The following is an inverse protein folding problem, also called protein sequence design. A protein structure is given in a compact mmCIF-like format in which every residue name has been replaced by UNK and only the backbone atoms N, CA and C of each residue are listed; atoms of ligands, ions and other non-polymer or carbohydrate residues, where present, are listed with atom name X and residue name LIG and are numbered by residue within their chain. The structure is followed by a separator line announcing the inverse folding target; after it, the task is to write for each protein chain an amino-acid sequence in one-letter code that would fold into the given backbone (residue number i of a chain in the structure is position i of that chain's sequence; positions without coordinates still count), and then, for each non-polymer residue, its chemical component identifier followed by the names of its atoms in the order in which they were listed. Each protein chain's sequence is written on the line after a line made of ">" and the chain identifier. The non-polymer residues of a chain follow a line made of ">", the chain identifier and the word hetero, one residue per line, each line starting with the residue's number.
data_IF_482450938536
#
_entry.id   IF_482450938536
#
_cell.length_a   1.000
_cell.length_b   1.000
_cell.length_c   1.000
_cell.angle_alpha   90.00
_cell.angle_beta   90.00
_cell.angle_gamma   90.00
#
_symmetry.space_group_name_H-M   'P 1'
#
loop_
_entity.id
_entity.type
_entity.pdbx_description
1 polymer ?
#
# COMPACT_ATOMS: atom_id res chain seq x y z
N UNK A 1 6.41 14.54 -17.99
CA UNK A 1 7.53 14.25 -16.87
C UNK A 1 6.85 13.03 -16.70
N UNK A 2 8.19 12.18 -16.64
CA UNK A 2 7.69 10.72 -16.92
C UNK A 2 7.54 9.83 -15.41
N UNK A 3 6.29 8.89 -15.16
CA UNK A 3 6.22 8.72 -14.26
C UNK A 3 5.39 7.36 -14.67
N UNK A 4 5.51 6.67 -13.27
CA UNK A 4 4.70 4.97 -13.33
C UNK A 4 3.20 5.83 -13.05
N UNK A 5 2.30 4.96 -13.03
CA UNK A 5 0.88 5.40 -12.77
C UNK A 5 0.22 3.69 -12.00
N UNK A 6 -0.59 4.21 -10.98
CA UNK A 6 -1.13 2.62 -10.38
C UNK A 6 -2.03 3.08 -9.50
N UNK A 7 -2.85 2.42 -9.46
CA UNK A 7 -4.70 2.54 -8.95
C UNK A 7 -4.56 2.41 -7.30
N UNK A 8 -4.75 3.36 -6.38
CA UNK A 8 -4.58 2.82 -5.46
C UNK A 8 -6.34 2.64 -4.29
N UNK A 9 -6.51 1.66 -3.46
CA UNK A 9 -7.71 1.71 -2.97
C UNK A 9 -8.13 2.22 -1.24
N UNK A 10 -8.83 3.85 -1.51
CA UNK A 10 -9.39 4.85 -0.17
C UNK A 10 -10.75 4.27 0.42
N UNK A 11 -10.63 4.54 1.41
CA UNK A 11 -12.01 3.96 2.11
C UNK A 11 -12.38 5.59 2.78
N UNK A 12 -13.72 5.43 3.34
CA UNK A 12 -14.34 6.53 3.76
C UNK A 12 -15.66 6.30 4.31
N UNK A 13 -16.15 6.36 5.70
CA UNK A 13 -17.32 6.06 5.78
C UNK A 13 -17.77 4.93 4.97
N UNK A 14 -17.46 3.32 4.86
CA UNK A 14 -18.25 2.99 4.69
C UNK A 14 -17.95 2.71 3.03
N UNK A 15 -17.54 3.84 2.67
CA UNK A 15 -17.24 3.88 0.88
C UNK A 15 -15.91 3.44 0.24
N UNK A 16 -15.91 2.36 -0.96
CA UNK A 16 -14.86 2.50 -1.20
C UNK A 16 -14.30 3.44 -2.53
N UNK A 17 -13.17 4.23 -2.68
CA UNK A 17 -13.04 4.56 -3.89
C UNK A 17 -11.49 4.58 -4.63
N UNK A 18 -11.51 4.24 -5.31
CA UNK A 18 -10.27 4.08 -6.64
C UNK A 18 -9.29 5.20 -6.96
N UNK A 19 -8.52 5.51 -6.44
CA UNK A 19 -7.61 6.66 -7.11
C UNK A 19 -6.25 6.28 -8.13
N UNK A 20 -6.29 7.31 -8.48
CA UNK A 20 -4.82 7.18 -9.05
C UNK A 20 -3.81 8.03 -8.79
N UNK A 21 -2.73 7.18 -8.95
CA UNK A 21 -1.41 7.34 -8.26
C UNK A 21 -0.56 7.90 -9.16
N UNK A 22 0.22 8.71 -9.32
CA UNK A 22 1.49 8.83 -10.13
C UNK A 22 2.75 8.82 -9.34
N UNK A 23 3.94 7.65 -9.68
CA UNK A 23 4.57 7.36 -9.04
C UNK A 23 6.09 7.93 -9.67
N UNK A 24 7.20 8.14 -9.06
CA UNK A 24 8.53 8.40 -9.57
C UNK A 24 9.00 7.72 -10.59
N UNK A 25 9.53 7.79 -11.83
CA UNK A 25 10.22 6.25 -12.92
C UNK A 25 11.49 6.85 -12.61
N UNK A 26 12.31 7.34 -11.43
CA UNK A 26 13.40 7.08 -11.24
C UNK A 26 13.42 6.43 -10.03
N UNK A 27 14.25 4.93 -10.25
CA UNK A 27 13.85 4.33 -8.85
C UNK A 27 15.46 4.14 -8.18
N UNK A 28 15.94 4.67 -6.95
CA UNK A 28 17.06 4.63 -6.44
C UNK A 28 17.64 3.38 -6.07
N UNK A 29 18.79 3.40 -5.69
CA UNK A 29 19.68 2.23 -5.43
C UNK A 29 19.00 1.03 -3.86
N UNK A 30 18.14 1.94 -2.99
CA UNK A 30 17.31 1.75 -1.84
C UNK A 30 16.15 0.97 -2.14
N UNK A 31 15.78 1.43 -3.49
CA UNK A 31 14.29 1.20 -3.41
C UNK A 31 13.82 -0.12 -4.70
N UNK A 32 12.80 -0.33 -4.52
CA UNK A 32 12.25 -1.71 -5.57
C UNK A 32 11.20 -0.93 -6.35
N UNK A 33 10.59 -0.98 -7.49
CA UNK A 33 9.26 -0.86 -7.87
C UNK A 33 8.97 -2.25 -7.95
N UNK A 34 7.47 -1.86 -7.03
CA UNK A 34 6.79 -3.54 -7.30
C UNK A 34 5.69 -3.65 -8.22
N UNK A 35 5.31 -4.67 -8.78
CA UNK A 35 3.65 -4.81 -9.76
C UNK A 35 3.13 -5.79 -8.38
N UNK A 36 2.35 -5.21 -7.92
CA UNK A 36 0.80 -5.84 -6.79
C UNK A 36 0.60 -7.23 -7.65
N UNK A 37 0.33 -8.51 -6.97
CA UNK A 37 -0.40 -9.48 -7.40
C UNK A 37 -1.75 -9.62 -7.00
N UNK A 38 -1.23 -9.93 -5.58
CA UNK A 38 -2.41 -10.32 -4.90
C UNK A 38 -2.83 -9.37 -3.75
N UNK A 39 -3.77 -8.83 -3.08
CA UNK A 39 -3.39 -8.23 -1.51
C UNK A 39 -4.30 -8.91 -1.12
N UNK A 40 -4.05 -9.26 0.27
CA UNK A 40 -5.22 -9.80 1.12
C UNK A 40 -5.76 -9.05 2.19
N UNK A 41 -7.02 -9.47 2.47
CA UNK A 41 -7.96 -8.50 3.54
C UNK A 41 -8.03 -9.36 5.08
N UNK A 42 -7.58 -8.13 6.01
CA UNK A 42 -7.49 -8.22 7.55
C UNK A 42 -8.89 -8.17 8.06
N UNK A 43 -9.89 -9.23 7.73
CA UNK A 43 -11.56 -8.54 7.92
C UNK A 43 -11.41 -8.11 9.18
N UNK A 44 -11.08 -8.21 10.45
CA UNK A 44 -11.59 -7.95 11.55
C UNK A 44 -10.19 -5.88 11.81
N UNK A 45 -9.53 -6.25 11.41
CA UNK A 45 -9.23 -4.91 11.31
C UNK A 45 -9.30 -3.82 10.41
N UNK A 46 -9.22 -4.53 9.07
CA UNK A 46 -10.13 -3.70 7.78
C UNK A 46 -11.19 -3.17 7.94
N UNK A 47 -12.57 -4.00 8.59
CA UNK A 47 -13.58 -3.94 8.80
C UNK A 47 -13.85 -2.31 9.62
N UNK A 48 -13.31 -2.95 10.28
CA UNK A 48 -13.20 -1.43 11.52
C UNK A 48 -12.56 0.19 10.51
N UNK A 49 -11.83 -0.25 10.30
CA UNK A 49 -11.39 1.23 9.39
C UNK A 49 -12.10 1.31 8.26
N UNK A 50 -12.95 0.42 7.67
CA UNK A 50 -13.75 0.71 6.54
C UNK A 50 -15.51 1.39 6.63
N UNK A 51 -15.50 0.96 8.50
CA UNK A 51 -16.68 1.46 8.87
C UNK A 51 -16.52 2.82 9.49
N UNK A 52 -15.47 3.54 9.49
CA UNK A 52 -14.99 4.34 10.21
C UNK A 52 -14.85 4.35 11.50
N UNK A 53 -14.79 3.50 12.50
CA UNK A 53 -15.00 3.22 13.72
C UNK A 53 -13.65 3.02 14.20
N UNK A 54 -13.04 3.52 13.96
CA UNK A 54 -11.68 3.27 14.66
C UNK A 54 -11.48 4.19 15.97
N UNK A 55 -11.28 3.35 17.25
CA UNK A 55 -11.47 4.47 18.43
C UNK A 55 -10.43 5.50 18.29
N UNK A 56 -10.36 6.67 19.21
CA UNK A 56 -8.95 7.41 18.87
C UNK A 56 -8.05 7.13 19.89
N UNK A 57 -8.44 6.18 20.59
CA UNK A 57 -7.15 6.13 21.56
C UNK A 57 -6.09 4.68 20.53
N UNK A 58 -6.80 3.87 19.68
CA UNK A 58 -6.41 2.94 18.82
C UNK A 58 -5.66 3.42 18.27
N UNK A 59 -5.24 5.08 17.07
CA UNK A 59 -5.20 5.43 16.12
C UNK A 59 -3.46 4.87 16.06
N UNK A 60 -2.56 4.93 17.13
CA UNK A 60 -1.14 4.75 17.38
C UNK A 60 -1.02 3.14 16.68
N UNK A 61 -1.52 2.54 17.47
CA UNK A 61 -1.45 0.87 17.68
C UNK A 61 -2.35 0.28 16.16
N UNK A 62 -3.25 1.09 15.44
CA UNK A 62 -3.44 -0.06 14.17
C UNK A 62 -3.11 0.63 12.94
N UNK A 63 -2.66 2.31 13.43
CA UNK A 63 -1.38 2.52 11.68
C UNK A 63 -0.96 1.53 11.45
N UNK A 64 -1.09 1.31 9.99
CA UNK A 64 -0.23 0.39 9.38
C UNK A 64 1.29 1.28 8.63
N UNK A 65 1.83 0.27 8.07
CA UNK A 65 3.18 0.94 7.89
C UNK A 65 2.64 1.26 5.88
N UNK A 66 3.08 2.59 5.80
CA UNK A 66 2.51 3.48 4.17
C UNK A 66 1.33 3.51 3.99
N UNK A 67 0.50 3.60 5.34
CA UNK A 67 -0.71 4.48 5.78
C UNK A 67 -0.75 5.46 5.04
N UNK A 68 -1.42 6.04 4.21
CA UNK A 68 -1.78 7.14 3.49
C UNK A 68 -3.44 8.33 4.00
N UNK A 69 -3.59 9.36 4.69
CA UNK A 69 -4.97 9.66 5.17
C UNK A 69 -5.05 9.50 6.88
N UNK A 70 -6.28 9.58 6.67
CA UNK A 70 -6.76 10.03 8.40
C UNK A 70 -7.94 8.87 8.64
N UNK A 71 -7.87 7.85 9.76
CA UNK A 71 -8.91 7.19 10.49
C UNK A 71 -9.97 7.76 10.39
N UNK A 72 -11.81 7.11 9.99
CA UNK A 72 -12.42 7.78 9.82
C UNK A 72 -12.97 9.12 9.13
N UNK A 73 -11.79 9.56 8.36
CA UNK A 73 -11.96 10.54 7.41
C UNK A 73 -11.99 9.64 5.78
N UNK A 74 -11.12 9.54 5.09
CA UNK A 74 -10.41 9.06 3.87
C UNK A 74 -9.02 8.43 3.97
N UNK A 75 -9.09 7.37 3.91
CA UNK A 75 -7.62 6.70 4.05
C UNK A 75 -7.25 5.44 3.67
N UNK A 76 -5.90 5.21 2.76
CA UNK A 76 -5.54 4.27 2.32
C UNK A 76 -4.83 3.12 3.49
N UNK A 77 -5.71 2.25 3.32
CA UNK A 77 -4.90 1.23 4.45
C UNK A 77 -5.02 -0.01 4.21
N UNK A 78 -4.26 -1.18 4.95
CA UNK A 78 -3.80 -2.47 4.19
C UNK A 78 -2.46 -2.88 4.54
N UNK A 79 -2.25 -4.15 4.66
CA UNK A 79 -0.86 -4.81 5.15
C UNK A 79 -0.14 -6.16 4.68
N UNK A 80 -1.62 -6.22 3.82
CA UNK A 80 -0.62 -7.42 3.22
C UNK A 80 -0.88 -7.71 1.74
N UNK A 81 -0.03 -7.73 1.81
CA UNK A 81 0.57 -7.27 -0.46
C UNK A 81 1.44 -8.33 -0.85
N UNK A 82 1.67 -9.21 -1.73
CA UNK A 82 2.13 -9.63 -2.36
C UNK A 82 2.72 -9.40 -3.98
N UNK A 83 3.85 -8.99 -4.23
CA UNK A 83 3.89 -8.75 -5.41
C UNK A 83 5.20 -9.16 -6.34
N UNK A 84 5.62 -8.69 -7.54
CA UNK A 84 6.44 -9.03 -8.05
C UNK A 84 7.58 -7.84 -8.17
N UNK A 85 8.48 -8.08 -8.04
CA UNK A 85 9.93 -6.95 -8.57
C UNK A 85 10.25 -6.58 -9.54
N UNK A 86 9.66 -5.29 -10.44
CA UNK A 86 9.81 -4.92 -11.47
C UNK A 86 10.91 -4.09 -11.93
N UNK A 87 11.75 -3.18 -10.73
CA UNK A 87 12.54 -2.92 -10.76
C UNK A 87 13.20 -2.94 -9.49
N UNK A 88 14.96 -2.95 -9.88
CA UNK A 88 15.59 -3.17 -7.86
C UNK A 88 17.19 -3.79 -8.46
N UNK A 89 17.30 -4.52 -7.54
CA UNK A 89 18.87 -5.39 -7.62
C UNK A 89 18.49 -6.37 -8.78
N UNK A 90 19.51 -7.05 -9.44
CA UNK A 90 19.45 -8.00 -10.21
C UNK A 90 19.02 -9.44 -9.40
N UNK A 91 19.53 -9.58 -8.09
CA UNK A 91 19.20 -10.89 -7.13
C UNK A 91 17.42 -10.48 -7.30
N UNK A 92 17.05 -9.65 -6.90
CA UNK A 92 15.68 -9.32 -6.88
C UNK A 92 14.64 -9.40 -7.58
N UNK A 93 15.40 -9.21 -9.11
CA UNK A 93 14.18 -9.32 -9.86
C UNK A 93 13.38 -9.98 -10.33
N UNK A 94 12.28 -9.87 -10.56
CA UNK A 94 11.41 -10.78 -11.12
C UNK A 94 10.81 -11.72 -9.92
N UNK A 95 11.39 -11.21 -8.84
CA UNK A 95 10.69 -12.29 -7.52
C UNK A 95 9.54 -11.96 -6.84
N UNK A 96 9.30 -12.82 -6.38
CA UNK A 96 7.68 -12.40 -5.95
C UNK A 96 8.41 -11.99 -3.95
N UNK A 97 7.84 -10.99 -4.07
CA UNK A 97 7.57 -10.18 -2.81
C UNK A 97 6.62 -10.11 -1.63
N UNK A 98 7.16 -9.98 -0.37
CA UNK A 98 5.71 -9.32 0.44
C UNK A 98 6.07 -8.37 1.07
N UNK A 99 5.01 -7.31 1.41
CA UNK A 99 5.45 -6.19 2.13
C UNK A 99 4.45 -5.98 2.47
N UNK A 100 4.15 -4.89 3.71
CA UNK A 100 3.00 -4.21 4.74
C UNK A 100 2.48 -3.22 3.79
N UNK A 101 2.01 -3.16 2.45
CA UNK A 101 1.78 -2.16 2.22
C UNK A 101 0.49 -1.92 1.98
N UNK A 102 -0.44 -1.02 1.78
CA UNK A 102 -2.03 -0.92 1.30
C UNK A 102 -2.41 -1.83 -0.18
N UNK A 103 -3.36 -1.69 -0.44
CA UNK A 103 -3.87 -1.84 -1.34
C UNK A 103 -3.74 -1.05 -2.20
N UNK A 104 -2.88 -1.29 -3.57
CA UNK A 104 -2.03 -0.60 -4.25
C UNK A 104 -1.61 -1.09 -5.61
N UNK A 105 -2.02 -0.80 -6.85
CA UNK A 105 -1.35 -2.27 -7.83
C UNK A 105 -0.15 -2.26 -8.23
N UNK A 106 0.83 -0.92 -7.89
CA UNK A 106 1.96 -0.77 -8.13
C UNK A 106 2.40 0.18 -6.78
N UNK A 107 3.50 -0.12 -6.72
CA UNK A 107 4.00 1.49 -5.81
C UNK A 107 6.13 0.64 -5.39
N UNK A 108 5.93 1.86 -5.11
CA UNK A 108 7.92 1.94 -4.69
C UNK A 108 7.94 1.60 -3.65
N UNK A 109 9.12 1.00 -3.06
CA UNK A 109 9.25 0.49 -1.55
C UNK A 109 10.94 0.36 -1.30
N UNK A 110 11.22 0.31 -0.34
CA UNK A 110 12.48 0.64 0.25
C UNK A 110 12.78 -1.22 0.27
N UNK A 111 14.28 -1.20 -0.16
CA UNK A 111 14.23 -2.58 -0.39
C UNK A 111 14.45 -3.37 0.98
N UNK A 112 15.18 -2.66 2.08
CA UNK A 112 14.80 -3.28 2.71
C UNK A 112 13.32 -3.56 4.17
N UNK A 113 12.18 -3.03 3.77
CA UNK A 113 10.91 -3.27 3.72
C UNK A 113 10.01 -4.17 3.01
N UNK A 114 10.93 -5.19 2.28
CA UNK A 114 10.37 -6.69 1.65
C UNK A 114 10.69 -7.74 2.64
#
# INVERSE_FOLDING_TARGET
>A
MEHYTAQSFWVSKKRGKIKTENLKKIINKDELLIETRYTGISYGTEKIVFDSNVPSNQYNLMKAPHQEGSFNTSVKYGYLNVGEVKVGPRELMNKMVYSMYPHQTKFIIKSSLV
#
